data_IF_431637335957
#
_entry.id   IF_431637335957
#
_cell.length_a   1.000
_cell.length_b   1.000
_cell.length_c   1.000
_cell.angle_alpha   90.00
_cell.angle_beta   90.00
_cell.angle_gamma   90.00
#
_symmetry.space_group_name_H-M   'P 1'
#
loop_
_entity.id
_entity.type
_entity.pdbx_description
1 polymer ?
#
# COMPACT_ATOMS: atom_id res chain seq x y z
N UNK A 1 -21.31 -21.61 10.20
CA UNK A 1 -20.86 -20.33 9.53
C UNK A 1 -20.61 -20.51 8.25
N UNK A 2 -21.42 -19.64 7.35
CA UNK A 2 -21.11 -19.78 5.67
C UNK A 2 -20.17 -19.11 5.31
N UNK A 3 -18.73 -19.34 5.25
CA UNK A 3 -18.13 -19.23 4.38
C UNK A 3 -17.88 -19.06 2.81
N UNK A 4 -18.68 -17.05 3.17
CA UNK A 4 -19.21 -16.33 1.76
C UNK A 4 -17.64 -16.09 1.37
N UNK A 5 -16.73 -17.07 1.04
CA UNK A 5 -15.37 -16.32 0.37
C UNK A 5 -15.96 -15.29 -0.90
N UNK A 6 -15.55 -14.31 0.02
CA UNK A 6 -15.92 -13.35 -0.85
C UNK A 6 -14.23 -12.81 -1.52
N UNK A 7 -14.25 -12.71 -2.83
CA UNK A 7 -12.21 -12.28 -3.39
C UNK A 7 -12.58 -11.24 -2.60
N UNK A 8 -13.19 -10.36 -1.85
CA UNK A 8 -12.25 -9.15 -1.46
C UNK A 8 -11.96 -9.66 -0.30
N UNK A 9 -11.87 -10.75 0.83
CA UNK A 9 -11.61 -11.42 2.57
C UNK A 9 -10.53 -11.95 1.64
N UNK A 10 -10.27 -13.11 0.55
CA UNK A 10 -9.45 -13.20 0.07
C UNK A 10 -7.63 -12.43 -0.41
N UNK A 11 -8.42 -11.68 -0.97
CA UNK A 11 -7.10 -10.06 -1.32
C UNK A 11 -6.80 -9.78 -0.20
N UNK A 12 -7.92 -9.34 0.94
CA UNK A 12 -6.99 -8.89 2.00
C UNK A 12 -6.19 -9.70 2.63
N UNK A 13 -6.47 -11.10 2.75
CA UNK A 13 -5.61 -11.66 3.33
C UNK A 13 -4.22 -11.73 2.61
N UNK A 14 -4.16 -12.42 1.30
CA UNK A 14 -2.84 -11.89 0.26
C UNK A 14 -2.56 -10.42 0.74
N UNK A 15 -2.89 -9.60 1.00
CA UNK A 15 -2.57 -8.21 1.06
C UNK A 15 -1.32 -8.08 2.46
N UNK A 16 -2.49 -8.46 3.33
CA UNK A 16 -1.90 -8.33 5.14
C UNK A 16 -0.46 -9.18 5.07
N UNK A 17 -0.41 -10.39 4.56
CA UNK A 17 1.25 -11.27 4.00
C UNK A 17 2.03 -10.82 3.40
N UNK A 18 1.66 -10.08 2.05
CA UNK A 18 2.92 -9.07 1.63
C UNK A 18 3.52 -8.39 2.68
N UNK A 19 2.58 -7.35 2.57
CA UNK A 19 2.79 -5.88 3.35
C UNK A 19 3.94 -6.64 4.67
N UNK A 20 3.86 -7.33 5.51
CA UNK A 20 4.45 -8.15 6.82
C UNK A 20 5.28 -8.89 5.98
N UNK A 21 5.59 -9.38 5.01
CA UNK A 21 6.99 -9.91 4.09
C UNK A 21 7.58 -8.38 4.18
N UNK A 22 7.33 -7.45 3.13
CA UNK A 22 8.27 -6.42 3.31
C UNK A 22 8.75 -5.37 4.17
N UNK A 23 7.45 -5.34 4.93
CA UNK A 23 7.76 -5.13 6.47
C UNK A 23 9.10 -5.61 7.41
N UNK A 24 8.98 -6.73 7.20
CA UNK A 24 10.17 -8.22 7.75
C UNK A 24 11.44 -7.95 6.91
N UNK A 25 11.66 -7.93 5.88
CA UNK A 25 12.51 -8.03 4.99
C UNK A 25 13.41 -6.24 4.64
N UNK A 26 12.73 -5.81 3.12
CA UNK A 26 12.95 -4.44 2.97
C UNK A 26 12.82 -3.39 3.95
N UNK A 27 11.53 -3.01 4.07
CA UNK A 27 10.99 -2.54 5.28
C UNK A 27 11.88 -1.88 6.40
N UNK A 28 12.15 -3.31 6.61
CA UNK A 28 12.66 -3.24 8.24
C UNK A 28 13.75 -2.23 8.92
N UNK A 29 14.12 -1.99 8.51
CA UNK A 29 15.32 -0.84 9.04
C UNK A 29 14.00 0.38 8.97
N UNK A 30 13.54 0.72 7.62
CA UNK A 30 12.19 2.46 8.51
C UNK A 30 11.36 1.76 8.82
N UNK A 31 10.60 0.11 8.88
CA UNK A 31 9.87 0.21 10.12
C UNK A 31 10.09 0.28 11.84
N UNK A 32 11.56 -0.22 11.69
CA UNK A 32 12.18 -0.28 13.52
C UNK A 32 12.59 1.69 13.80
N UNK A 33 12.70 2.03 12.63
CA UNK A 33 12.63 3.79 13.07
C UNK A 33 11.19 4.05 13.65
N UNK A 34 11.67 4.56 15.11
CA UNK A 34 10.63 4.63 16.17
C UNK A 34 9.79 6.05 15.41
N UNK A 35 10.58 7.01 15.00
CA UNK A 35 10.05 7.93 14.17
C UNK A 35 8.79 8.06 12.57
N UNK A 36 9.74 6.88 11.97
CA UNK A 36 8.72 6.83 11.04
C UNK A 36 8.00 5.65 11.18
N UNK A 37 7.72 4.44 11.94
CA UNK A 37 6.89 3.72 13.14
C UNK A 37 5.23 4.67 13.01
N UNK A 38 5.57 5.19 13.84
CA UNK A 38 4.89 6.28 14.55
C UNK A 38 3.48 7.52 13.34
N UNK A 39 4.37 7.50 12.48
CA UNK A 39 4.22 8.61 11.29
C UNK A 39 3.77 7.85 10.32
N UNK A 40 3.73 6.66 10.20
CA UNK A 40 2.98 5.42 8.93
C UNK A 40 1.55 4.76 10.02
N UNK A 41 2.16 4.45 10.51
CA UNK A 41 0.48 4.08 11.33
C UNK A 41 -0.41 5.14 11.33
N UNK A 42 -0.26 6.67 11.27
CA UNK A 42 -1.19 7.48 10.89
C UNK A 42 -1.76 7.85 9.86
N UNK A 43 -0.89 7.57 8.97
CA UNK A 43 -1.39 7.45 7.54
C UNK A 43 -2.86 6.55 7.28
N UNK A 44 -2.76 5.51 7.50
CA UNK A 44 -2.90 4.08 7.22
C UNK A 44 -4.92 4.90 7.72
N UNK A 45 -4.88 5.71 8.45
CA UNK A 45 -6.05 6.05 8.72
C UNK A 45 -7.28 6.91 8.63
N UNK A 46 -6.22 7.76 7.88
CA UNK A 46 -6.51 9.55 7.63
C UNK A 46 -6.49 10.01 5.88
N UNK A 47 -6.38 9.44 5.11
CA UNK A 47 -5.91 9.70 3.47
C UNK A 47 -7.05 9.54 2.61
N UNK A 48 -8.24 8.74 2.89
CA UNK A 48 -9.07 8.59 1.54
C UNK A 48 -8.60 7.75 0.40
N UNK A 49 -7.36 7.66 -0.08
CA UNK A 49 -6.83 6.88 -1.22
C UNK A 49 -7.46 5.97 -0.82
N UNK A 50 -7.87 4.81 0.29
CA UNK A 50 -8.70 3.56 0.31
C UNK A 50 -9.68 3.84 -0.05
N UNK A 51 -10.19 4.86 0.09
CA UNK A 51 -12.06 5.14 -0.30
C UNK A 51 -11.84 5.40 -1.66
N UNK A 52 -11.00 6.38 -2.19
CA UNK A 52 -11.21 6.42 -3.86
C UNK A 52 -10.44 5.37 -4.56
N UNK A 53 -9.89 4.57 -3.85
CA UNK A 53 -9.19 3.03 -4.43
C UNK A 53 -10.35 2.20 -4.79
N UNK A 54 -11.36 2.43 -3.45
CA UNK A 54 -12.05 1.11 -3.53
C UNK A 54 -13.84 1.70 -4.58
N UNK A 55 -13.94 2.93 -4.56
CA UNK A 55 -15.37 3.89 -5.29
C UNK A 55 -14.24 4.19 -6.79
N UNK A 56 -12.70 3.56 -7.44
CA UNK A 56 -13.01 3.88 -9.04
C UNK A 56 -12.34 2.48 -9.69
N UNK A 57 -12.41 1.23 -8.19
CA UNK A 57 -11.75 0.49 -9.03
C UNK A 57 -12.73 -0.56 -10.16
N UNK A 58 -12.18 -0.87 -11.08
CA UNK A 58 -12.46 -1.51 -12.30
C UNK A 58 -11.90 -3.01 -11.78
N UNK A 59 -12.28 -4.43 -11.38
CA UNK A 59 -12.41 -5.46 -10.99
C UNK A 59 -11.58 -6.22 -11.98
N UNK A 60 -12.05 -6.00 -13.08
CA UNK A 60 -11.68 -6.66 -14.65
C UNK A 60 -10.53 -6.14 -14.74
N UNK A 61 -10.08 -4.56 -14.39
CA UNK A 61 -8.99 -4.18 -14.94
C UNK A 61 -8.08 -3.26 -13.59
N UNK A 62 -7.40 -3.85 -12.51
CA UNK A 62 -7.76 -3.40 -11.05
C UNK A 62 -5.93 -2.11 -11.30
N UNK A 63 -5.23 -1.99 -12.28
CA UNK A 63 -4.29 -1.93 -12.14
C UNK A 63 -3.91 0.09 -12.32
N UNK A 64 -4.92 0.58 -13.43
CA UNK A 64 -4.87 2.16 -13.51
C UNK A 64 -5.32 2.77 -12.01
N UNK A 65 -6.37 1.95 -11.23
CA UNK A 65 -7.03 2.80 -10.02
C UNK A 65 -5.78 2.63 -9.01
N UNK A 66 -4.88 0.99 -9.04
CA UNK A 66 -4.31 0.91 -8.18
C UNK A 66 -2.94 1.77 -8.41
N UNK A 67 -2.39 2.48 -9.36
CA UNK A 67 -1.27 2.58 -9.97
C UNK A 67 -1.78 4.61 -9.01
N UNK A 68 -3.11 4.98 -9.18
CA UNK A 68 -3.63 5.77 -8.99
C UNK A 68 -3.69 6.20 -6.89
N UNK A 69 -3.72 4.41 -6.29
CA UNK A 69 -3.76 4.63 -5.11
C UNK A 69 -2.16 4.61 -4.94
N UNK A 70 -1.73 3.73 -5.42
CA UNK A 70 -0.60 4.36 -4.73
C UNK A 70 0.06 5.39 -5.03
N UNK A 71 0.09 5.86 -6.03
CA UNK A 71 0.55 7.67 -6.13
C UNK A 71 0.26 8.56 -4.74
N UNK A 72 -1.43 8.20 -4.67
CA UNK A 72 -2.09 9.14 -3.44
C UNK A 72 -1.49 8.63 -2.09
N UNK A 73 -0.84 7.28 -2.13
CA UNK A 73 -0.56 6.83 -0.42
C UNK A 73 1.16 7.12 -0.60
N UNK A 74 1.93 7.49 -1.64
CA UNK A 74 3.13 8.09 -1.41
C UNK A 74 3.38 9.37 -1.36
N UNK A 75 2.14 9.99 -1.79
CA UNK A 75 2.29 11.81 -1.63
C UNK A 75 1.94 12.14 -0.25
N UNK A 76 0.77 11.50 0.26
CA UNK A 76 0.48 11.03 1.63
C UNK A 76 1.54 10.84 2.47
N UNK A 77 2.56 9.96 2.62
CA UNK A 77 3.36 9.37 3.22
C UNK A 77 4.50 10.50 2.73
N UNK A 78 4.87 10.81 1.84
CA UNK A 78 6.24 12.14 1.33
C UNK A 78 5.78 13.34 2.46
N UNK A 79 4.48 13.55 2.46
CA UNK A 79 4.13 15.29 3.22
C UNK A 79 3.76 14.72 4.54
N UNK A 80 3.77 13.64 5.11
CA UNK A 80 3.77 13.70 6.18
C UNK A 80 4.73 12.73 6.88
N UNK A 81 5.75 12.21 6.38
CA UNK A 81 6.83 11.68 7.45
C UNK A 81 7.64 11.61 6.80
N UNK A 82 8.04 12.22 5.36
CA UNK A 82 9.26 13.25 4.35
C UNK A 82 9.19 11.55 3.46
N UNK A 83 10.53 12.27 2.66
CA UNK A 83 10.46 11.03 0.92
C UNK A 83 10.80 10.09 1.38
N UNK A 84 11.79 9.23 2.07
CA UNK A 84 12.05 8.02 2.28
C UNK A 84 10.98 7.31 2.49
N UNK A 85 9.78 7.61 3.40
CA UNK A 85 8.52 6.82 4.04
C UNK A 85 7.49 6.85 2.79
N UNK A 86 7.66 7.84 1.84
CA UNK A 86 6.71 7.62 0.67
C UNK A 86 6.92 6.91 -0.27
N UNK A 87 8.52 6.44 -0.19
CA UNK A 87 9.16 5.80 -1.03
C UNK A 87 8.66 4.13 -0.28
N UNK A 88 9.19 4.29 1.09
CA UNK A 88 8.50 2.64 1.24
C UNK A 88 7.13 2.40 1.27
N UNK A 89 6.14 3.37 1.60
CA UNK A 89 4.39 3.29 1.34
C UNK A 89 4.24 2.93 0.07
N UNK A 90 4.89 3.21 -1.07
CA UNK A 90 4.60 2.71 -2.46
C UNK A 90 4.87 1.35 -3.07
N UNK A 91 6.12 1.37 -2.42
CA UNK A 91 6.85 -0.07 -2.61
C UNK A 91 6.41 -0.86 -1.86
N UNK A 92 5.38 -1.03 -0.74
CA UNK A 92 4.58 -1.64 -0.22
C UNK A 92 3.33 -1.92 -0.51
N UNK A 93 2.56 -1.33 -1.45
CA UNK A 93 1.50 -1.21 -2.13
C UNK A 93 2.26 -2.06 -3.72
N UNK A 94 3.47 -1.93 -4.19
CA UNK A 94 4.10 -2.49 -5.44
C UNK A 94 4.17 -4.19 -5.27
N UNK A 95 4.53 -4.29 -3.55
CA UNK A 95 5.04 -6.01 -3.81
C UNK A 95 3.76 -6.48 -3.65
N UNK A 96 2.68 -5.96 -2.93
CA UNK A 96 1.27 -6.29 -2.93
C UNK A 96 0.55 -6.77 -4.09
N UNK A 97 1.08 -6.61 -5.50
CA UNK A 97 0.16 -5.99 -6.69
C UNK A 97 1.15 -6.63 -7.65
N UNK A 98 2.53 -6.20 -7.48
CA UNK A 98 3.58 -6.29 -8.78
C UNK A 98 3.49 -7.47 -9.54
N UNK A 99 3.02 -8.66 -9.28
CA UNK A 99 2.67 -9.57 -10.04
C UNK A 99 1.72 -9.63 -11.47
N UNK A 100 0.47 -9.09 -10.44
CA UNK A 100 -0.59 -8.33 -11.38
C UNK A 100 -0.37 -7.23 -12.30
N UNK A 101 0.38 -6.27 -11.80
CA UNK A 101 0.49 -4.79 -12.15
C UNK A 101 2.01 -4.55 -12.15
N UNK A 102 2.89 -5.13 -13.37
CA UNK A 102 4.69 -4.94 -13.47
C UNK A 102 4.51 -3.62 -13.52
N UNK A 103 4.16 -2.41 -14.36
CA UNK A 103 4.70 -1.37 -14.82
C UNK A 103 4.50 -0.21 -13.29
N UNK A 104 3.51 -0.61 -12.65
CA UNK A 104 3.88 0.15 -11.24
C UNK A 104 5.36 0.95 -10.43
N UNK A 105 5.85 2.23 -10.49
CA UNK A 105 6.93 2.45 -10.23
C UNK A 105 6.78 3.39 -9.10
N UNK A 106 8.55 3.26 -8.21
CA UNK A 106 8.02 4.17 -6.85
C UNK A 106 9.26 4.90 -7.26
N UNK A 107 9.53 5.71 -7.60
CA UNK A 107 10.58 6.95 -7.55
C UNK A 107 10.84 7.53 -6.40
N UNK A 108 11.94 7.81 -5.76
CA UNK A 108 12.36 8.73 -4.63
C UNK A 108 12.42 10.02 -5.76
N UNK A 109 11.43 11.20 -5.29
CA UNK A 109 11.85 12.50 -5.82
C UNK A 109 11.88 13.25 -4.72
#
# INVERSE_FOLDING_TARGET
MQYTTDWSTAAYYVRMWSHLDFMCNIGYQQFMDKSSWACMTLLDQNQGCNTAYLNNVNWNDVCPALQNYTMCSKQAADRACGPPNGYFACEDIRLGHGANCPNIRCTIN
#
